data_IF_172656289475
#
_entry.id   IF_172656289475
#
_cell.length_a   1.000
_cell.length_b   1.000
_cell.length_c   1.000
_cell.angle_alpha   90.00
_cell.angle_beta   90.00
_cell.angle_gamma   90.00
#
_symmetry.space_group_name_H-M   'P 1'
#
loop_
_entity.id
_entity.type
_entity.pdbx_description
1 polymer ?
#
# COMPACT_ATOMS: atom_id res chain seq x y z
N UNK A 1 14.28 22.52 -38.93
CA UNK A 1 13.43 21.22 -39.14
C UNK A 1 13.70 20.61 -37.89
N UNK A 2 12.43 20.68 -37.15
CA UNK A 2 11.64 19.74 -36.05
C UNK A 2 11.00 18.74 -36.13
N UNK A 3 11.18 17.94 -35.60
CA UNK A 3 10.33 16.64 -35.72
C UNK A 3 9.11 17.06 -34.60
N UNK A 4 7.98 17.09 -34.89
CA UNK A 4 6.94 16.87 -33.61
C UNK A 4 6.47 15.60 -33.49
N UNK A 5 7.01 15.21 -32.31
CA UNK A 5 6.93 13.68 -31.67
C UNK A 5 5.36 14.28 -31.35
N UNK A 6 4.55 13.34 -32.08
CA UNK A 6 3.14 12.96 -31.79
C UNK A 6 3.37 12.24 -30.62
N UNK A 7 2.12 12.88 -29.26
CA UNK A 7 2.45 12.29 -28.15
C UNK A 7 0.82 11.19 -28.63
N UNK A 8 1.29 10.06 -27.69
CA UNK A 8 0.15 8.79 -27.80
C UNK A 8 -1.70 9.55 -27.37
N UNK A 9 -2.46 9.27 -28.65
CA UNK A 9 -3.55 9.79 -28.53
C UNK A 9 -4.26 9.60 -27.69
N UNK A 10 -5.02 10.78 -27.05
CA UNK A 10 -6.29 10.06 -25.96
C UNK A 10 -7.10 9.78 -25.87
N UNK A 11 -7.36 9.09 -26.91
CA UNK A 11 -8.26 7.69 -27.30
C UNK A 11 -8.14 6.73 -27.08
N UNK A 12 -6.76 6.53 -26.85
CA UNK A 12 -6.36 4.97 -26.72
C UNK A 12 -6.05 4.40 -25.22
N UNK A 13 -6.02 5.98 -24.43
CA UNK A 13 -6.05 6.13 -22.43
C UNK A 13 -7.32 6.27 -22.46
N UNK A 14 -8.28 6.77 -23.12
CA UNK A 14 -9.78 6.46 -23.03
C UNK A 14 -10.12 4.90 -23.10
N UNK A 15 -10.08 4.51 -23.82
CA UNK A 15 -10.11 3.07 -24.30
C UNK A 15 -9.69 1.86 -23.17
N UNK A 16 -8.63 2.33 -22.45
CA UNK A 16 -7.77 1.56 -21.30
C UNK A 16 -8.80 1.87 -20.14
N UNK A 17 -9.00 3.27 -19.83
CA UNK A 17 -9.56 3.78 -18.74
C UNK A 17 -11.32 3.53 -18.47
N UNK A 18 -11.82 2.88 -19.48
CA UNK A 18 -12.79 2.29 -19.63
C UNK A 18 -12.99 0.80 -19.45
N UNK A 19 -11.87 0.03 -19.74
CA UNK A 19 -11.75 -1.70 -19.56
C UNK A 19 -11.48 -1.79 -17.98
N UNK A 20 -10.17 -0.60 -17.67
CA UNK A 20 -10.04 -0.71 -16.02
C UNK A 20 -10.86 -0.59 -14.94
N UNK A 21 -11.54 0.19 -15.18
CA UNK A 21 -12.85 0.48 -14.39
C UNK A 21 -14.01 -0.41 -14.11
N UNK A 22 -13.85 -0.81 -15.20
CA UNK A 22 -14.99 -2.17 -15.04
C UNK A 22 -14.07 -3.94 -14.41
N UNK A 23 -12.61 -3.59 -14.70
CA UNK A 23 -11.84 -4.57 -13.78
C UNK A 23 -11.90 -4.26 -12.86
N UNK A 24 -11.59 -2.87 -11.72
CA UNK A 24 -11.89 -2.83 -10.96
C UNK A 24 -13.59 -2.61 -10.20
N UNK A 25 -14.47 -2.36 -10.90
CA UNK A 25 -15.31 -3.25 -10.57
C UNK A 25 -15.91 -4.64 -10.05
N UNK A 26 -15.38 -5.19 -10.85
CA UNK A 26 -15.01 -6.82 -10.57
C UNK A 26 -14.46 -7.82 -10.27
N UNK A 27 -13.45 -6.95 -9.85
CA UNK A 27 -12.26 -7.60 -9.05
C UNK A 27 -12.51 -7.15 -7.56
N UNK A 28 -13.51 -6.87 -7.29
CA UNK A 28 -13.96 -6.53 -5.76
C UNK A 28 -13.53 -7.73 -5.02
N UNK A 29 -14.07 -9.05 -4.83
CA UNK A 29 -14.04 -10.29 -4.12
C UNK A 29 -13.15 -11.36 -4.16
N UNK A 30 -12.28 -11.59 -5.33
CA UNK A 30 -10.72 -12.33 -5.40
C UNK A 30 -9.54 -11.64 -6.17
N UNK A 31 -8.26 -11.18 -5.73
CA UNK A 31 -7.62 -11.00 -6.35
C UNK A 31 -7.09 -12.84 -6.82
N UNK A 32 -6.78 -12.80 -8.53
CA UNK A 32 -5.98 -14.37 -8.65
C UNK A 32 -4.78 -14.32 -7.84
N UNK A 33 -4.64 -15.65 -7.29
CA UNK A 33 -3.84 -16.27 -6.45
C UNK A 33 -2.28 -15.92 -6.83
N UNK A 34 -1.63 -15.54 -8.45
CA UNK A 34 -0.94 -15.17 -8.34
C UNK A 34 -0.30 -13.83 -8.43
N UNK A 35 -1.30 -12.98 -8.51
CA UNK A 35 -0.96 -11.41 -8.22
C UNK A 35 -0.84 -11.29 -6.29
N UNK A 36 -1.65 -11.72 -5.72
CA UNK A 36 -1.56 -12.07 -4.42
C UNK A 36 -0.16 -12.32 -3.76
N UNK A 37 0.17 -13.19 -4.83
CA UNK A 37 1.76 -14.18 -4.07
C UNK A 37 2.88 -12.31 -4.47
N UNK A 38 2.89 -12.16 -5.75
CA UNK A 38 3.68 -11.22 -6.22
C UNK A 38 3.88 -9.34 -5.50
N UNK A 39 2.40 -9.50 -5.07
CA UNK A 39 2.44 -8.12 -4.48
C UNK A 39 3.05 -8.19 -2.70
N UNK A 40 3.08 -10.11 -1.94
CA UNK A 40 3.31 -10.20 -0.91
C UNK A 40 5.11 -10.27 -1.30
N UNK A 41 5.25 -10.74 -2.18
CA UNK A 41 6.93 -11.14 -2.48
C UNK A 41 7.45 -9.51 -2.52
N UNK A 42 6.88 -8.49 -3.05
CA UNK A 42 7.11 -7.15 -3.12
C UNK A 42 6.90 -6.26 -1.64
N UNK A 43 6.50 -7.10 -0.80
CA UNK A 43 6.32 -6.64 0.22
C UNK A 43 7.37 -7.24 1.10
N UNK A 44 7.37 -8.49 1.17
CA UNK A 44 8.88 -8.86 1.54
C UNK A 44 10.03 -8.16 1.22
N UNK A 45 10.40 -8.07 -0.14
CA UNK A 45 11.47 -7.34 -0.62
C UNK A 45 11.51 -5.99 0.06
N UNK A 46 10.66 -5.23 -0.11
CA UNK A 46 10.95 -3.88 0.40
C UNK A 46 10.94 -3.48 1.92
N UNK A 47 10.74 -4.54 2.98
CA UNK A 47 10.45 -5.03 3.80
C UNK A 47 11.94 -5.27 5.05
N UNK A 48 12.30 -6.25 3.72
CA UNK A 48 13.52 -6.55 4.41
C UNK A 48 14.80 -5.58 4.11
N UNK A 49 15.05 -5.21 2.70
CA UNK A 49 15.56 -3.88 2.48
C UNK A 49 15.11 -2.93 3.62
N UNK A 50 14.17 -2.35 4.13
CA UNK A 50 14.34 -1.61 4.90
C UNK A 50 15.13 -1.79 6.06
N UNK A 51 15.20 -3.14 6.47
CA UNK A 51 15.86 -3.68 7.66
C UNK A 51 16.95 -4.25 7.42
N UNK A 52 17.87 -4.10 6.40
CA UNK A 52 18.91 -4.66 6.23
C UNK A 52 18.85 -6.25 6.00
N UNK A 53 18.04 -6.86 5.73
CA UNK A 53 18.19 -8.43 6.41
C UNK A 53 17.47 -9.12 5.34
N UNK A 54 18.12 -10.40 5.12
CA UNK A 54 17.55 -11.18 3.87
C UNK A 54 16.39 -11.32 3.92
N UNK A 55 15.45 -11.85 2.97
CA UNK A 55 14.20 -12.28 2.74
C UNK A 55 14.41 -13.98 3.63
N UNK A 56 13.30 -13.87 4.19
CA UNK A 56 12.99 -15.67 4.49
C UNK A 56 13.11 -16.13 3.57
N UNK A 57 13.00 -17.67 3.71
CA UNK A 57 13.43 -18.63 2.52
C UNK A 57 11.15 -18.69 2.55
N UNK A 58 10.75 -18.69 1.42
CA UNK A 58 9.25 -19.32 1.38
C UNK A 58 8.70 -20.37 0.47
N UNK A 59 9.88 -21.32 -0.05
CA UNK A 59 9.76 -22.86 -0.71
C UNK A 59 8.79 -23.48 -0.41
N UNK A 60 7.52 -23.66 -0.72
CA UNK A 60 6.91 -25.10 -0.61
C UNK A 60 5.69 -24.21 0.29
N UNK A 61 5.84 -23.12 0.81
CA UNK A 61 4.69 -22.49 1.21
C UNK A 61 3.48 -22.34 1.04
N UNK A 62 2.27 -22.66 1.36
CA UNK A 62 0.99 -21.74 0.92
C UNK A 62 0.95 -20.01 0.94
N UNK A 63 -0.04 -19.77 0.44
CA UNK A 63 -0.10 -18.45 0.60
C UNK A 63 -0.94 -17.82 2.09
N UNK A 64 -1.03 -18.68 2.80
CA UNK A 64 -1.60 -18.28 4.08
C UNK A 64 -0.24 -18.53 4.92
N UNK A 65 0.09 -19.25 4.39
CA UNK A 65 1.65 -19.25 5.73
C UNK A 65 2.92 -18.45 4.88
N UNK A 66 2.63 -18.39 3.62
CA UNK A 66 3.90 -16.96 3.18
C UNK A 66 3.28 -15.38 3.94
N UNK A 67 2.04 -15.41 4.14
CA UNK A 67 1.47 -14.22 4.55
C UNK A 67 1.66 -14.24 6.00
N UNK A 68 1.52 -15.48 6.76
CA UNK A 68 1.99 -15.42 8.25
C UNK A 68 3.25 -15.22 8.74
N UNK A 69 4.03 -15.93 7.97
CA UNK A 69 5.60 -15.86 7.97
C UNK A 69 6.09 -14.16 7.85
N UNK A 70 5.24 -13.33 6.76
CA UNK A 70 5.11 -12.20 6.37
C UNK A 70 5.12 -11.42 7.95
N UNK A 71 4.14 -11.53 8.71
CA UNK A 71 3.21 -10.74 10.23
C UNK A 71 4.54 -11.10 10.87
N UNK A 72 5.14 -12.59 11.04
CA UNK A 72 5.99 -12.94 11.69
C UNK A 72 7.69 -12.33 11.68
N UNK A 73 8.03 -12.07 10.32
CA UNK A 73 9.37 -11.78 10.65
C UNK A 73 9.04 -10.60 10.57
N UNK A 74 7.80 -9.04 10.05
CA UNK A 74 8.01 -7.86 9.90
C UNK A 74 7.79 -7.32 11.35
N UNK A 75 7.11 -7.95 12.54
CA UNK A 75 7.26 -8.32 14.10
C UNK A 75 8.24 -8.26 14.46
N UNK A 76 9.09 -9.53 14.19
CA UNK A 76 10.71 -9.39 14.69
C UNK A 76 11.64 -8.88 14.22
N UNK A 77 11.65 -7.88 13.09
CA UNK A 77 12.47 -6.97 12.51
C UNK A 77 11.83 -5.85 12.82
N UNK A 78 11.38 -5.24 13.33
CA UNK A 78 10.43 -4.28 13.75
C UNK A 78 10.89 -3.82 15.78
N UNK A 79 10.28 -5.36 16.19
CA UNK A 79 10.57 -5.49 17.77
C UNK A 79 12.39 -5.02 17.63
N UNK A 80 13.01 -6.08 16.81
CA UNK A 80 14.60 -5.70 17.39
C UNK A 80 14.99 -4.36 16.97
N UNK A 81 14.86 -3.39 16.02
CA UNK A 81 14.65 -1.77 15.79
C UNK A 81 14.20 -0.89 16.32
N UNK A 82 13.00 -1.35 17.63
CA UNK A 82 12.36 -0.43 18.99
C UNK A 82 13.23 -0.78 19.78
N UNK A 83 14.06 -2.11 20.15
CA UNK A 83 14.85 -1.90 20.98
C UNK A 83 16.38 -1.25 20.96
N UNK A 84 16.63 -1.28 19.55
CA UNK A 84 18.07 -0.38 19.34
C UNK A 84 17.96 0.75 19.37
N UNK A 85 16.72 1.51 19.50
CA UNK A 85 16.00 2.95 19.86
C UNK A 85 17.35 4.18 19.80
N UNK A 86 18.01 3.93 18.33
CA UNK A 86 18.53 5.06 17.23
C UNK A 86 18.27 4.83 16.20
N UNK A 87 17.44 3.99 15.38
CA UNK A 87 16.96 3.75 13.99
C UNK A 87 15.70 4.16 13.67
N UNK A 88 14.87 4.13 14.35
CA UNK A 88 13.11 3.78 14.41
C UNK A 88 12.79 5.32 13.00
N UNK A 89 13.34 6.44 12.99
CA UNK A 89 13.27 7.17 11.90
C UNK A 89 13.14 6.92 10.84
N UNK A 90 15.05 6.66 10.91
CA UNK A 90 15.41 6.10 9.59
C UNK A 90 14.42 5.14 8.91
N UNK A 91 14.03 4.07 10.14
CA UNK A 91 13.98 2.89 9.00
C UNK A 91 12.50 3.10 8.89
N UNK A 92 11.46 4.05 9.46
CA UNK A 92 10.15 4.11 8.89
C UNK A 92 10.28 5.12 7.73
N UNK A 93 11.50 5.73 7.49
CA UNK A 93 11.54 6.48 6.45
C UNK A 93 12.45 5.51 5.08
N UNK A 94 12.80 4.24 5.31
CA UNK A 94 13.07 3.31 4.53
C UNK A 94 12.08 2.14 3.96
N UNK A 95 10.95 2.19 5.12
CA UNK A 95 10.00 1.51 4.74
C UNK A 95 9.35 1.93 4.26
N UNK A 96 8.71 3.24 4.07
CA UNK A 96 7.86 4.62 3.42
C UNK A 96 8.52 4.45 1.42
N UNK A 97 9.97 4.56 1.24
CA UNK A 97 10.93 4.69 0.25
C UNK A 97 10.60 4.01 -0.18
N UNK A 98 10.58 2.19 0.00
CA UNK A 98 10.67 1.28 -0.83
C UNK A 98 9.76 0.62 -0.94
N UNK A 99 8.32 1.20 -0.14
CA UNK A 99 7.31 0.62 -0.86
C UNK A 99 6.51 1.59 -1.92
N UNK A 100 7.22 2.92 -1.72
CA UNK A 100 6.34 3.75 -2.35
C UNK A 100 6.45 3.48 -4.02
N UNK A 101 7.62 2.86 -4.61
CA UNK A 101 7.36 2.37 -6.13
C UNK A 101 6.50 1.10 -6.30
N UNK A 102 6.34 0.53 -5.47
CA UNK A 102 4.92 -0.90 -5.55
C UNK A 102 3.13 0.69 -5.84
N UNK A 103 3.28 0.84 -4.73
CA UNK A 103 2.20 1.74 -5.27
C UNK A 103 2.02 3.16 -6.40
N UNK A 104 3.25 3.29 -6.87
CA UNK A 104 3.43 4.16 -8.09
C UNK A 104 3.08 3.29 -9.61
N UNK A 105 4.00 2.26 -9.52
CA UNK A 105 3.35 1.02 -10.23
C UNK A 105 2.31 1.09 -10.48
N UNK A 106 1.07 0.56 -9.34
CA UNK A 106 0.04 0.34 -9.75
C UNK A 106 -1.02 1.18 -9.95
N UNK A 107 -0.26 2.56 -9.33
CA UNK A 107 -1.38 3.56 -9.72
C UNK A 107 -1.27 3.80 -11.46
N UNK A 108 -0.03 3.42 -11.97
CA UNK A 108 0.65 3.52 -13.57
C UNK A 108 -0.63 2.12 -14.02
N UNK A 109 -0.58 1.26 -13.90
CA UNK A 109 -1.16 0.10 -14.74
C UNK A 109 -2.41 0.04 -14.54
N UNK A 110 -3.33 0.81 -13.39
CA UNK A 110 -4.27 0.98 -13.08
C UNK A 110 -5.12 2.20 -13.83
N UNK A 111 -4.52 3.53 -13.68
CA UNK A 111 -4.55 4.71 -14.56
C UNK A 111 -5.57 4.66 -13.73
N UNK A 112 -4.71 5.09 -12.13
CA UNK A 112 -5.72 5.76 -11.12
C UNK A 112 -5.31 7.42 -11.16
N UNK A 113 -6.60 7.98 -11.03
CA UNK A 113 -6.00 9.40 -11.10
C UNK A 113 -7.22 10.58 -10.17
N UNK A 114 -7.87 9.67 -9.50
CA UNK A 114 -9.02 10.01 -8.45
C UNK A 114 -8.81 9.32 -7.03
N UNK A 115 -9.47 10.12 -5.99
CA UNK A 115 -9.40 9.35 -4.96
C UNK A 115 -10.44 8.61 -4.57
N UNK A 116 -11.18 8.42 -4.89
CA UNK A 116 -12.18 7.32 -5.47
C UNK A 116 -11.58 6.13 -5.97
N UNK A 117 -10.76 6.21 -7.05
CA UNK A 117 -9.66 5.06 -7.22
C UNK A 117 -8.74 4.49 -6.56
N UNK A 118 -8.33 5.90 -5.65
CA UNK A 118 -7.22 5.00 -4.87
C UNK A 118 -7.67 4.44 -3.74
N UNK A 119 -8.68 4.84 -2.98
CA UNK A 119 -9.07 3.76 -2.04
C UNK A 119 -9.85 2.37 -2.91
N UNK A 120 -10.60 2.42 -3.62
CA UNK A 120 -10.93 1.17 -4.24
C UNK A 120 -10.00 0.51 -4.83
N UNK A 121 -8.64 0.59 -5.36
CA UNK A 121 -6.96 -0.14 -5.43
C UNK A 121 -6.96 -0.68 -4.05
N UNK A 122 -7.10 0.27 -3.31
CA UNK A 122 -6.42 0.13 -1.63
C UNK A 122 -7.10 -0.93 -1.15
N UNK A 123 -8.98 -0.64 -1.37
CA UNK A 123 -9.15 -2.26 -1.03
C UNK A 123 -9.20 -3.48 -1.38
N UNK A 124 -8.78 -3.66 -2.41
CA UNK A 124 -8.45 -4.63 -3.16
C UNK A 124 -7.39 -4.69 -2.91
N UNK A 125 -6.34 -4.26 -2.73
CA UNK A 125 -4.90 -4.85 -2.27
C UNK A 125 -4.62 -5.00 -0.82
N UNK A 126 -5.35 -4.92 0.22
CA UNK A 126 -5.46 -4.78 1.84
C UNK A 126 -6.20 -5.82 2.07
N UNK A 127 -7.32 -6.49 1.41
CA UNK A 127 -8.10 -7.34 1.31
C UNK A 127 -7.24 -8.62 0.87
N UNK A 128 -6.06 -8.54 0.06
CA UNK A 128 -5.23 -9.36 -0.45
C UNK A 128 -4.33 -9.96 0.45
N UNK A 129 -4.10 -9.28 1.66
CA UNK A 129 -3.60 -9.63 2.26
C UNK A 129 -4.27 -9.58 3.75
N UNK A 130 -5.48 -9.96 4.01
CA UNK A 130 -5.85 -9.81 5.22
C UNK A 130 -6.56 -8.75 6.00
N UNK A 131 -6.60 -7.72 5.08
CA UNK A 131 -6.94 -6.65 5.89
C UNK A 131 -8.35 -5.85 5.11
N UNK A 132 -9.22 -5.30 5.88
CA UNK A 132 -10.22 -5.06 5.67
C UNK A 132 -10.52 -3.41 5.39
N UNK A 133 -10.38 -2.93 4.59
CA UNK A 133 -9.85 -1.32 4.38
C UNK A 133 -11.33 -0.66 3.86
N UNK A 134 -11.84 0.48 4.45
CA UNK A 134 -12.88 0.97 3.93
C UNK A 134 -12.55 3.04 3.32
N UNK A 135 -12.35 3.48 2.58
CA UNK A 135 -12.54 4.87 2.18
C UNK A 135 -13.24 5.21 1.55
N UNK A 136 -13.06 6.50 1.83
CA UNK A 136 -14.25 7.61 1.31
C UNK A 136 -13.40 8.35 0.07
N UNK A 137 -14.09 9.58 -0.99
CA UNK A 137 -13.51 10.45 -1.49
C UNK A 137 -12.90 11.23 -0.74
N UNK A 138 -13.19 11.89 0.70
CA UNK A 138 -12.50 12.56 1.55
C UNK A 138 -10.87 12.65 1.80
N UNK A 139 -10.50 10.79 1.71
CA UNK A 139 -10.06 10.33 1.98
C UNK A 139 -9.40 9.91 3.47
N UNK A 140 -10.57 9.21 4.22
CA UNK A 140 -11.01 8.98 5.69
C UNK A 140 -10.62 7.97 5.04
N UNK A 141 -10.03 6.73 5.37
CA UNK A 141 -9.55 5.41 5.54
C UNK A 141 -9.98 5.20 7.26
N UNK A 142 -10.58 3.86 7.19
CA UNK A 142 -10.99 3.14 8.09
C UNK A 142 -11.42 1.77 8.02
N UNK A 143 -10.32 0.82 9.26
CA UNK A 143 -9.74 -0.23 9.12
C UNK A 143 -10.40 -1.65 9.94
N UNK A 144 -11.26 -2.35 9.78
CA UNK A 144 -12.30 -2.57 10.74
C UNK A 144 -11.97 -4.09 11.11
N UNK A 145 -10.77 -4.94 10.16
CA UNK A 145 -10.17 -5.90 10.54
C UNK A 145 -9.12 -6.13 9.82
N UNK A 146 -7.94 -5.98 10.37
CA UNK A 146 -6.81 -6.28 10.25
C UNK A 146 -6.10 -7.98 10.65
N UNK A 147 -5.32 -8.96 9.81
CA UNK A 147 -4.67 -9.95 10.00
C UNK A 147 -3.39 -9.32 10.49
N UNK A 148 -2.52 -8.62 10.70
CA UNK A 148 -1.56 -8.58 11.31
C UNK A 148 -2.15 -8.23 12.89
N UNK A 149 -2.44 -7.65 13.15
CA UNK A 149 -3.20 -7.00 14.46
C UNK A 149 -3.61 -7.92 15.60
N UNK A 150 -3.37 -9.59 14.61
CA UNK A 150 -2.99 -10.61 15.84
C UNK A 150 -1.71 -10.66 16.37
N UNK A 151 -0.61 -10.12 16.07
CA UNK A 151 0.45 -10.27 15.61
C UNK A 151 1.21 -9.19 16.39
N UNK A 152 0.93 -7.70 16.50
CA UNK A 152 1.91 -6.63 15.94
C UNK A 152 1.19 -5.94 17.96
N UNK A 153 2.23 -5.49 18.33
CA UNK A 153 2.13 -4.41 19.51
C UNK A 153 1.77 -3.07 18.65
N UNK A 154 1.08 -1.63 19.52
CA UNK A 154 0.96 -0.67 18.85
C UNK A 154 2.42 0.24 18.62
N UNK A 155 2.94 -0.19 19.48
CA UNK A 155 4.58 0.37 18.62
C UNK A 155 5.02 -0.50 17.22
N UNK A 156 4.74 -1.61 17.02
CA UNK A 156 5.52 -2.63 16.15
C UNK A 156 4.25 -2.00 15.12
N UNK A 157 2.63 -2.13 14.89
CA UNK A 157 1.97 -1.73 13.97
C UNK A 157 2.31 -0.10 13.73
N UNK A 158 2.90 0.81 15.03
CA UNK A 158 3.43 2.31 13.93
C UNK A 158 4.32 2.21 13.40
N UNK A 159 5.94 1.53 13.31
CA UNK A 159 6.94 1.33 13.16
C UNK A 159 6.50 1.31 11.24
N UNK A 160 5.24 -0.10 11.45
CA UNK A 160 5.23 -0.41 9.92
C UNK A 160 4.54 -0.40 9.12
N UNK A 161 3.61 0.50 9.65
CA UNK A 161 2.40 1.28 9.27
C UNK A 161 2.82 3.01 8.11
N UNK A 162 4.71 2.56 8.03
CA UNK A 162 5.09 3.45 7.21
C UNK A 162 5.25 2.76 6.05
N UNK A 163 4.92 1.63 5.61
CA UNK A 163 4.62 0.70 4.42
C UNK A 163 3.42 1.32 4.00
N UNK A 164 2.22 1.06 4.40
CA UNK A 164 1.02 1.85 4.60
C UNK A 164 0.85 3.32 3.89
N UNK A 165 2.17 4.11 4.37
CA UNK A 165 1.72 5.54 3.79
C UNK A 165 2.58 5.38 2.70
N UNK A 166 3.97 4.31 2.44
CA UNK A 166 4.87 4.58 0.69
C UNK A 166 3.72 3.81 -0.03
N UNK A 167 3.11 3.28 0.10
CA UNK A 167 2.10 2.10 -0.91
C UNK A 167 0.90 3.85 -1.36
N UNK A 168 0.20 4.44 -0.46
CA UNK A 168 -0.43 4.70 -0.35
C UNK A 168 -0.16 6.55 -1.48
N UNK A 169 0.89 6.64 -0.83
CA UNK A 169 1.62 8.02 -1.11
C UNK A 169 1.72 7.81 -2.85
N UNK A 170 2.86 6.14 -3.18
CA UNK A 170 2.94 6.11 -4.65
C UNK A 170 1.39 5.70 -5.48
N UNK A 171 0.21 5.39 -4.99
CA UNK A 171 -1.31 5.08 -5.61
C UNK A 171 -1.86 6.34 -5.42
N UNK A 172 -1.85 7.50 -4.75
CA UNK A 172 -2.12 8.73 -4.57
C UNK A 172 -1.51 9.86 -5.47
N UNK A 173 -0.21 9.57 -6.12
CA UNK A 173 0.78 10.38 -6.76
C UNK A 173 1.23 11.50 -5.66
N UNK A 174 1.99 11.22 -4.32
CA UNK A 174 2.69 12.08 -3.62
C UNK A 174 1.63 12.44 -2.32
N UNK A 175 0.59 12.02 -1.68
CA UNK A 175 -0.49 11.59 -0.71
C UNK A 175 0.26 11.45 0.42
N UNK A 176 -0.08 11.64 2.22
CA UNK A 176 0.23 11.34 3.06
C UNK A 176 -0.39 10.65 4.05
N UNK A 177 -0.36 8.89 4.09
CA UNK A 177 -1.38 8.61 4.95
C UNK A 177 -1.09 8.49 6.25
N UNK A 178 -2.29 9.44 7.41
CA UNK A 178 -1.78 9.28 8.66
C UNK A 178 -2.17 8.75 9.59
N UNK A 179 -2.52 7.75 10.35
CA UNK A 179 -3.36 7.03 11.28
C UNK A 179 -3.31 7.50 13.12
N UNK A 180 -4.90 7.93 13.13
CA UNK A 180 -4.99 8.53 14.35
C UNK A 180 -5.28 7.41 15.46
N UNK A 181 -6.09 6.76 14.82
CA UNK A 181 -6.14 5.22 15.60
C UNK A 181 -6.18 3.69 15.57
N UNK A 182 -5.60 2.84 16.13
CA UNK A 182 -4.98 2.19 15.79
C UNK A 182 -5.94 0.52 16.59
N UNK A 183 -6.20 -0.23 15.55
CA UNK A 183 -7.14 -1.92 16.61
C UNK A 183 -5.81 -2.07 17.22
N UNK A 184 -4.40 -2.36 17.22
CA UNK A 184 -3.28 -3.07 18.52
C UNK A 184 -3.20 -2.02 19.57
N UNK A 185 -3.99 -1.14 19.15
CA UNK A 185 -3.93 0.05 20.61
C UNK A 185 -5.10 -0.24 21.53
N UNK A 186 -5.83 -1.00 21.22
CA UNK A 186 -7.46 -1.32 21.72
C UNK A 186 -8.51 -0.67 21.21
N UNK A 187 -8.33 0.43 19.42
CA UNK A 187 -9.37 0.80 19.88
C UNK A 187 -10.55 -0.17 18.56
N UNK A 188 -11.73 -0.14 18.32
CA UNK A 188 -12.84 -0.43 18.13
C UNK A 188 -12.01 -0.76 15.92
N UNK A 189 -11.56 0.09 15.80
CA UNK A 189 -10.74 0.20 14.29
C UNK A 189 -10.03 0.83 14.03
N UNK A 190 -9.10 0.87 13.04
CA UNK A 190 -7.79 1.90 12.56
C UNK A 190 -8.52 2.90 12.12
N UNK A 191 -8.56 3.94 12.22
CA UNK A 191 -8.79 5.37 11.52
C UNK A 191 -7.49 5.95 11.11
N UNK A 192 -7.89 6.63 9.27
CA UNK A 192 -6.19 7.27 9.18
C UNK A 192 -6.87 8.25 7.52
N UNK A 193 -5.81 8.88 7.69
CA UNK A 193 -6.36 10.59 6.92
C UNK A 193 -5.50 10.17 5.28
N UNK A 194 -5.75 9.88 4.29
CA UNK A 194 -4.68 10.73 3.11
C UNK A 194 -5.46 11.33 2.72
N UNK A 195 -3.51 11.88 2.78
CA UNK A 195 -4.02 13.78 2.21
C UNK A 195 -3.25 14.07 1.12
N UNK A 196 -3.86 14.42 0.10
CA UNK A 196 -3.17 14.83 -1.12
C UNK A 196 -2.24 15.73 -0.73
N UNK A 197 -0.50 15.68 -1.60
CA UNK A 197 -0.12 16.42 -1.78
C UNK A 197 -0.69 18.62 -2.42
N UNK A 198 0.06 19.38 -1.82
CA UNK A 198 -0.58 20.74 -2.55
C UNK A 198 -0.54 20.29 -3.81
N UNK A 199 0.89 19.95 -4.50
CA UNK A 199 0.94 19.57 -6.13
C UNK A 199 -0.08 19.64 -6.76
N UNK A 200 -1.04 18.40 -6.19
CA UNK A 200 -1.94 17.31 -7.23
C UNK A 200 -3.40 18.11 -7.36
N UNK A 201 -3.39 19.90 -6.61
CA UNK A 201 -4.41 20.32 -6.58
C UNK A 201 -4.89 21.54 -7.99
N UNK A 202 -3.58 21.28 -8.65
CA UNK A 202 -3.50 22.41 -9.66
C UNK A 202 -4.40 21.74 -11.36
N UNK A 203 -4.25 20.84 -11.11
CA UNK A 203 -4.71 19.81 -12.63
C UNK A 203 -6.38 19.74 -12.71
N UNK A 204 -7.26 19.72 -12.09
CA UNK A 204 -8.25 19.59 -11.63
C UNK A 204 -9.67 20.31 -12.08
N UNK A 205 -9.27 21.97 -12.75
CA UNK A 205 -9.84 22.54 -13.47
C UNK A 205 -9.61 23.08 -14.62
N UNK A 206 -9.91 22.11 -16.09
CA UNK A 206 -10.18 23.05 -17.16
C UNK A 206 -10.74 21.39 -17.76
#
# INVERSE_FOLDING_TARGET
MESALLKPSCILARRRRFKMNILLKILPHNLPAFIRGEILAELFEATADAFECPVPTLDHLSYDECLRTYALFTREQAEKALHSARDGPAIKTRLYENAYPLGEKLRQWFCVDTMAEVMALGQILYRAIGVEIQGDTQGNVTVKRCYFSHFYTGSVCDLISALDDGVFSGLSGGGRLTFSERLTEGKECCRAKLQLGESGSKEQIR
#
